data_IF_616071175842
#
_entry.id   IF_616071175842
#
_cell.length_a   1.000
_cell.length_b   1.000
_cell.length_c   1.000
_cell.angle_alpha   90.00
_cell.angle_beta   90.00
_cell.angle_gamma   90.00
#
_symmetry.space_group_name_H-M   'P 1'
#
loop_
_entity.id
_entity.type
_entity.pdbx_description
1 polymer ?
#
# COMPACT_ATOMS: atom_id res chain seq x y z
N UNK A 1 4.45 25.66 -12.34
CA UNK A 1 4.30 24.79 -10.91
C UNK A 1 4.55 23.20 -10.99
N UNK A 2 5.04 22.96 -10.05
CA UNK A 2 5.54 21.67 -9.50
C UNK A 2 4.62 20.53 -9.53
N UNK A 3 4.73 19.94 -10.31
CA UNK A 3 3.99 18.57 -10.14
C UNK A 3 4.71 17.36 -9.76
N UNK A 4 4.16 16.93 -8.45
CA UNK A 4 4.82 15.35 -8.34
C UNK A 4 4.03 14.56 -8.46
N UNK A 5 4.55 13.17 -8.92
CA UNK A 5 4.26 11.42 -8.02
C UNK A 5 5.55 10.93 -7.47
N UNK A 6 4.47 9.93 -6.85
CA UNK A 6 5.48 9.66 -5.48
C UNK A 6 5.27 7.92 -5.70
N UNK A 7 6.74 7.35 -5.39
CA UNK A 7 6.76 5.55 -5.65
C UNK A 7 7.10 5.04 -4.07
N UNK A 8 6.65 3.93 -3.57
CA UNK A 8 7.11 3.37 -2.60
C UNK A 8 7.24 1.90 -2.71
N UNK A 9 8.62 1.21 -2.28
CA UNK A 9 8.59 -0.15 -2.68
C UNK A 9 9.07 -0.96 -1.30
N UNK A 10 8.03 -1.61 -1.52
CA UNK A 10 8.15 -2.58 -0.67
C UNK A 10 9.04 -3.85 -0.58
N UNK A 11 10.27 -3.96 0.30
CA UNK A 11 11.31 -5.38 0.00
C UNK A 11 11.05 -6.59 0.59
N UNK A 12 9.68 -6.66 1.30
CA UNK A 12 9.22 -7.92 1.87
C UNK A 12 10.43 -8.63 2.84
N UNK A 13 9.61 -9.40 3.18
CA UNK A 13 10.43 -10.49 4.26
C UNK A 13 11.95 -11.02 3.82
N UNK A 14 13.03 -10.36 4.41
CA UNK A 14 14.47 -11.49 4.18
C UNK A 14 14.10 -12.59 4.78
N UNK A 15 13.59 -13.85 4.31
CA UNK A 15 13.79 -15.28 5.01
C UNK A 15 15.89 -15.40 5.37
N UNK A 16 16.19 -15.47 5.91
CA UNK A 16 17.43 -15.34 6.08
C UNK A 16 17.98 -16.50 6.01
N UNK A 17 18.27 -16.57 4.59
CA UNK A 17 19.32 -17.86 3.70
C UNK A 17 20.60 -17.49 4.11
N UNK A 18 21.29 -18.16 5.17
CA UNK A 18 22.67 -19.41 5.43
C UNK A 18 22.73 -19.43 6.56
N UNK A 19 22.57 -20.35 6.92
CA UNK A 19 23.28 -21.44 8.12
C UNK A 19 23.85 -20.44 9.42
N UNK A 20 23.00 -20.98 10.35
CA UNK A 20 23.60 -21.42 11.54
C UNK A 20 22.88 -22.05 12.39
N UNK A 21 23.43 -23.06 12.57
CA UNK A 21 22.90 -24.57 13.01
C UNK A 21 23.36 -23.67 14.52
N UNK A 22 22.16 -23.48 15.63
CA UNK A 22 22.59 -23.46 16.94
C UNK A 22 21.15 -23.96 17.97
N UNK A 23 21.46 -25.33 18.04
CA UNK A 23 20.82 -25.62 18.81
C UNK A 23 20.32 -24.57 20.19
N UNK A 24 19.09 -23.96 20.26
CA UNK A 24 19.02 -23.82 21.69
C UNK A 24 17.62 -23.61 21.30
N UNK A 25 16.93 -24.20 22.16
CA UNK A 25 15.55 -24.56 23.01
C UNK A 25 15.01 -23.10 22.68
N UNK A 26 13.79 -23.76 22.70
CA UNK A 26 12.64 -22.74 23.37
C UNK A 26 10.84 -23.53 23.09
N UNK A 27 11.32 -24.27 24.20
CA UNK A 27 10.16 -24.66 25.11
C UNK A 27 9.58 -23.23 25.58
N UNK A 28 8.11 -22.74 25.54
CA UNK A 28 7.77 -21.63 25.72
C UNK A 28 7.73 -20.24 24.46
N UNK A 29 7.83 -20.55 23.79
CA UNK A 29 7.52 -19.06 22.55
C UNK A 29 5.72 -19.70 22.59
N UNK A 30 4.72 -18.68 23.26
CA UNK A 30 3.07 -18.74 22.72
C UNK A 30 3.53 -18.97 21.24
N UNK A 31 2.86 -19.70 20.18
CA UNK A 31 2.65 -19.53 19.08
C UNK A 31 1.69 -18.37 18.62
N UNK A 32 2.42 -17.37 17.89
CA UNK A 32 2.32 -16.09 17.69
C UNK A 32 1.32 -16.47 16.55
N UNK A 33 0.00 -16.54 15.87
CA UNK A 33 -0.57 -16.77 14.93
C UNK A 33 -0.12 -16.01 13.48
N UNK A 34 -0.15 -17.21 12.82
CA UNK A 34 0.92 -16.95 11.67
C UNK A 34 0.13 -16.05 10.75
N UNK A 35 0.82 -14.50 10.97
CA UNK A 35 0.35 -13.59 9.89
C UNK A 35 0.49 -13.53 8.69
N UNK A 36 -0.26 -12.96 7.77
CA UNK A 36 -0.32 -12.77 6.59
C UNK A 36 1.16 -12.17 5.79
N UNK A 37 1.66 -13.16 5.22
CA UNK A 37 3.23 -12.43 4.57
C UNK A 37 2.61 -11.64 3.56
N UNK A 38 3.30 -10.74 3.04
CA UNK A 38 3.22 -9.72 1.98
C UNK A 38 4.27 -9.50 1.18
N UNK A 39 4.17 -10.01 -0.38
CA UNK A 39 4.95 -9.93 -1.42
C UNK A 39 5.77 -8.12 -1.74
N UNK A 40 6.67 -9.01 -1.99
CA UNK A 40 7.28 -7.64 -2.76
C UNK A 40 6.76 -6.60 -3.70
N UNK A 41 7.21 -5.47 -3.63
CA UNK A 41 5.81 -4.27 -4.73
C UNK A 41 6.59 -3.25 -4.86
N UNK A 42 6.13 -2.62 -5.74
CA UNK A 42 6.35 -1.52 -6.34
C UNK A 42 5.27 -0.99 -6.27
N UNK A 43 4.53 0.40 -5.51
CA UNK A 43 3.32 1.16 -5.86
C UNK A 43 3.84 2.78 -6.03
N UNK A 44 2.87 3.02 -7.55
CA UNK A 44 2.65 4.68 -7.88
C UNK A 44 1.63 5.18 -7.18
N UNK A 45 1.50 6.27 -7.07
CA UNK A 45 0.43 7.07 -6.78
C UNK A 45 0.82 8.42 -7.18
N UNK A 46 -0.31 9.23 -7.76
CA UNK A 46 -0.91 10.36 -7.91
C UNK A 46 -1.76 11.14 -7.35
N UNK A 47 -1.74 12.54 -7.62
CA UNK A 47 -3.10 13.14 -7.83
C UNK A 47 -3.45 14.54 -8.42
N UNK A 48 -4.39 14.86 -8.81
CA UNK A 48 -4.55 15.93 -9.69
C UNK A 48 -5.99 16.34 -9.62
N UNK A 49 -5.79 17.01 -10.63
CA UNK A 49 -7.39 18.41 -10.69
C UNK A 49 -8.48 17.11 -11.38
N UNK A 50 -9.47 16.26 -10.63
CA UNK A 50 -10.34 15.82 -10.95
C UNK A 50 -9.77 13.75 -11.30
N UNK A 51 -8.28 13.54 -10.84
CA UNK A 51 -8.25 12.48 -11.08
C UNK A 51 -7.14 12.05 -9.98
N UNK A 52 -7.67 10.79 -9.54
CA UNK A 52 -6.06 10.36 -9.17
C UNK A 52 -5.83 8.89 -8.98
N UNK A 53 -4.30 8.75 -9.24
CA UNK A 53 -3.74 7.19 -9.98
C UNK A 53 -2.99 6.42 -8.90
N UNK A 54 -3.71 5.12 -8.37
CA UNK A 54 -2.94 4.16 -7.84
C UNK A 54 -2.54 2.95 -8.75
N UNK A 55 -1.01 2.47 -8.99
CA UNK A 55 -0.82 1.53 -9.98
C UNK A 55 0.41 0.05 -8.72
N UNK A 56 0.00 -0.36 -9.01
CA UNK A 56 0.98 -1.75 -8.34
C UNK A 56 1.69 -2.47 -9.41
N UNK A 57 2.78 -2.41 -9.21
CA UNK A 57 3.90 -3.30 -10.35
C UNK A 57 4.79 -4.41 -9.32
N UNK A 58 5.34 -4.95 -10.31
CA UNK A 58 5.81 -6.25 -9.43
C UNK A 58 7.00 -5.36 -9.28
N UNK A 59 8.12 -6.22 -7.86
CA UNK A 59 9.00 -5.28 -7.75
C UNK A 59 10.60 -5.61 -8.49
N UNK A 60 10.87 -4.45 -9.17
CA UNK A 60 12.03 -4.21 -9.88
C UNK A 60 13.28 -5.18 -9.78
N UNK A 61 13.29 -5.82 -10.54
CA UNK A 61 14.42 -7.32 -10.45
C UNK A 61 15.60 -6.65 -9.83
N UNK A 62 16.10 -5.31 -10.47
CA UNK A 62 17.20 -4.56 -9.72
C UNK A 62 17.22 -4.25 -8.35
N UNK A 63 15.94 -4.19 -7.77
CA UNK A 63 15.63 -3.44 -6.22
C UNK A 63 15.46 -2.17 -6.44
N UNK A 64 15.66 -1.54 -7.33
CA UNK A 64 15.61 -0.06 -7.32
C UNK A 64 14.44 0.85 -7.86
N UNK A 65 14.17 1.97 -7.80
CA UNK A 65 13.10 2.77 -8.25
C UNK A 65 13.42 2.98 -9.66
N UNK A 66 12.36 2.68 -10.86
CA UNK A 66 13.18 3.42 -12.26
C UNK A 66 13.01 4.64 -12.26
N UNK A 67 14.09 4.51 -12.95
CA UNK A 67 15.04 6.22 -12.97
C UNK A 67 14.49 6.78 -14.49
N UNK A 68 13.88 8.16 -14.16
CA UNK A 68 13.33 9.39 -15.29
C UNK A 68 14.30 9.16 -16.53
N UNK A 69 13.85 9.35 -17.78
CA UNK A 69 14.36 9.36 -18.80
C UNK A 69 14.86 10.94 -18.66
N UNK A 70 16.28 10.84 -19.22
CA UNK A 70 16.68 12.11 -19.41
C UNK A 70 15.94 13.31 -20.12
N UNK A 71 15.11 12.87 -21.23
CA UNK A 71 14.45 13.81 -22.15
C UNK A 71 13.64 14.48 -21.28
N UNK A 72 13.04 14.03 -20.09
CA UNK A 72 11.92 14.73 -19.30
C UNK A 72 12.61 15.70 -17.83
N UNK A 73 12.34 16.44 -17.86
CA UNK A 73 12.42 17.23 -16.72
C UNK A 73 12.33 16.58 -15.31
N UNK A 74 12.69 15.50 -15.13
CA UNK A 74 11.84 14.86 -13.61
C UNK A 74 13.21 15.10 -12.87
N UNK A 75 13.11 15.52 -12.02
CA UNK A 75 13.73 15.18 -10.83
C UNK A 75 13.41 14.49 -9.98
N UNK A 76 13.99 13.07 -9.39
CA UNK A 76 13.75 12.27 -8.38
C UNK A 76 14.21 12.87 -6.81
N UNK A 77 13.53 12.97 -5.89
CA UNK A 77 14.54 12.76 -4.38
C UNK A 77 15.36 11.27 -4.09
N UNK A 78 15.67 11.56 -2.85
CA UNK A 78 16.93 10.56 -3.01
C UNK A 78 15.93 9.13 -2.04
N UNK A 79 16.04 8.29 -2.86
CA UNK A 79 15.77 6.82 -2.29
C UNK A 79 16.15 6.83 -0.78
N UNK A 80 14.70 7.12 0.35
CA UNK A 80 14.70 7.15 1.52
C UNK A 80 14.11 5.80 2.15
N UNK A 81 14.87 5.40 3.38
CA UNK A 81 13.83 4.24 3.89
C UNK A 81 13.44 4.94 4.77
N UNK A 82 11.83 4.84 4.85
CA UNK A 82 10.79 5.66 6.02
C UNK A 82 10.78 4.54 6.91
N UNK A 83 10.76 3.32 6.60
CA UNK A 83 10.34 2.48 7.31
C UNK A 83 11.14 1.12 7.25
N UNK A 84 11.44 -0.11 8.05
CA UNK A 84 12.84 -0.63 8.13
C UNK A 84 12.47 -1.93 6.85
N UNK A 85 11.13 -1.58 5.91
CA UNK A 85 10.73 -2.43 4.69
C UNK A 85 10.74 -1.47 3.47
N UNK A 86 10.16 -0.94 3.86
CA UNK A 86 9.57 0.23 3.21
C UNK A 86 10.59 2.00 2.61
N UNK A 87 10.95 1.83 0.94
CA UNK A 87 11.34 2.82 1.15
C UNK A 87 10.08 3.53 -0.12
N UNK A 88 10.91 5.10 0.04
CA UNK A 88 10.07 5.70 -0.91
C UNK A 88 10.84 7.04 -1.53
N UNK A 89 10.07 7.56 -2.86
CA UNK A 89 10.81 8.84 -3.63
C UNK A 89 9.38 9.45 -4.09
N UNK A 90 9.59 10.83 -4.07
CA UNK A 90 9.00 11.55 -5.42
C UNK A 90 9.85 11.94 -6.39
N UNK A 91 9.09 11.94 -7.94
CA UNK A 91 9.14 12.51 -9.32
C UNK A 91 8.54 13.38 -9.39
N UNK A 92 8.80 14.46 -9.92
CA UNK A 92 8.80 16.15 -9.27
C UNK A 92 9.34 16.41 -10.61
N UNK A 93 8.11 17.44 -11.81
CA UNK A 93 8.47 17.92 -12.72
C UNK A 93 8.35 19.07 -12.68
N UNK A 94 8.87 20.66 -13.51
CA UNK A 94 7.97 21.61 -13.85
C UNK A 94 7.05 21.80 -14.77
N UNK A 95 7.34 20.87 -16.13
CA UNK A 95 6.38 20.80 -17.22
C UNK A 95 5.43 19.76 -17.25
N UNK A 96 5.63 18.88 -16.50
CA UNK A 96 4.58 17.66 -17.02
C UNK A 96 3.83 17.36 -15.45
N UNK A 97 3.03 17.14 -15.75
CA UNK A 97 1.94 16.59 -14.15
C UNK A 97 1.53 15.48 -13.90
N UNK A 98 1.41 15.55 -12.93
CA UNK A 98 1.41 14.36 -11.78
C UNK A 98 1.17 12.48 -12.60
N UNK A 99 0.38 12.59 -13.36
CA UNK A 99 0.12 11.60 -14.61
C UNK A 99 0.65 11.69 -15.58
N UNK A 100 1.59 12.44 -16.41
CA UNK A 100 2.65 13.01 -17.39
C UNK A 100 3.57 12.06 -16.56
N UNK A 101 4.00 12.31 -15.39
CA UNK A 101 4.90 11.86 -14.90
C UNK A 101 5.13 10.39 -14.77
N UNK A 102 4.16 9.36 -13.91
CA UNK A 102 3.57 8.21 -13.71
C UNK A 102 3.43 7.43 -15.54
N UNK A 103 3.22 8.44 -16.65
CA UNK A 103 2.96 7.51 -17.44
C UNK A 103 4.31 7.18 -18.27
N UNK A 104 5.23 8.00 -18.19
CA UNK A 104 6.54 7.84 -18.72
C UNK A 104 7.50 6.96 -18.13
N UNK A 105 6.81 6.11 -16.74
CA UNK A 105 7.39 4.54 -16.57
C UNK A 105 6.33 3.71 -17.01
N UNK A 106 5.70 3.61 -17.48
CA UNK A 106 4.68 2.94 -17.63
C UNK A 106 4.77 1.65 -18.17
N UNK A 107 5.96 1.41 -19.28
CA UNK A 107 6.32 0.64 -20.39
C UNK A 107 7.59 -0.16 -19.84
N UNK A 108 8.19 0.11 -18.86
CA UNK A 108 9.42 -0.27 -18.30
C UNK A 108 8.85 -1.19 -17.25
N UNK A 109 7.54 -1.06 -16.69
CA UNK A 109 7.08 -1.76 -15.44
C UNK A 109 5.85 -2.77 -15.37
N UNK A 110 6.28 -3.94 -14.69
CA UNK A 110 5.48 -5.41 -15.01
C UNK A 110 3.97 -4.68 -13.89
N UNK A 111 3.01 -4.07 -14.20
CA UNK A 111 1.77 -4.40 -13.59
C UNK A 111 1.16 -5.56 -12.45
N UNK A 112 1.43 -5.48 -11.15
CA UNK A 112 0.58 -6.63 -10.35
C UNK A 112 -0.36 -7.66 -11.31
N UNK A 113 -0.33 -8.50 -11.35
CA UNK A 113 -1.25 -9.69 -11.67
C UNK A 113 -2.30 -9.59 -10.39
N UNK A 114 -3.72 -10.23 -10.67
CA UNK A 114 -4.56 -10.92 -10.18
C UNK A 114 -4.06 -12.27 -9.24
N UNK A 115 -2.83 -13.14 -9.85
CA UNK A 115 -2.29 -14.26 -9.10
C UNK A 115 -1.41 -13.86 -8.31
N UNK A 116 -0.26 -12.67 -8.54
CA UNK A 116 0.84 -12.35 -8.17
C UNK A 116 1.43 -12.66 -6.32
N UNK A 117 -0.09 -12.35 -5.87
CA UNK A 117 -0.16 -12.49 -4.58
C UNK A 117 0.23 -14.29 -3.99
N UNK A 118 -0.61 -15.02 -4.47
CA UNK A 118 -0.39 -16.27 -4.93
C UNK A 118 0.96 -16.91 -5.18
N UNK A 119 1.08 -16.54 -6.41
CA UNK A 119 2.15 -16.72 -6.74
C UNK A 119 3.65 -16.52 -6.26
N UNK A 120 3.97 -15.39 -5.37
CA UNK A 120 4.65 -15.00 -4.48
C UNK A 120 5.00 -15.46 -3.20
N UNK A 121 3.73 -15.76 -2.52
CA UNK A 121 3.76 -16.08 -1.28
C UNK A 121 2.89 -17.52 -0.66
N UNK A 122 3.68 -18.59 -0.80
CA UNK A 122 3.02 -19.72 -0.57
C UNK A 122 2.27 -20.34 0.94
N UNK A 123 0.87 -21.24 0.36
CA UNK A 123 0.20 -20.78 1.59
C UNK A 123 0.60 -21.45 2.86
N UNK A 124 -0.31 -21.30 3.99
CA UNK A 124 0.51 -21.89 5.26
C UNK A 124 -0.47 -23.30 5.24
N UNK A 125 0.20 -23.66 6.13
CA UNK A 125 -0.96 -25.36 6.57
C UNK A 125 -2.02 -25.02 7.32
N UNK A 126 -2.33 -23.84 7.78
CA UNK A 126 -3.85 -23.37 8.26
C UNK A 126 -4.67 -23.17 7.10
N UNK A 127 -3.87 -22.00 5.96
CA UNK A 127 -4.85 -22.12 4.57
C UNK A 127 -5.53 -23.51 3.76
N UNK A 128 -4.06 -24.06 3.65
CA UNK A 128 -4.11 -25.66 3.06
C UNK A 128 -5.37 -26.32 3.74
N UNK A 129 -5.45 -26.77 5.16
CA UNK A 129 -6.44 -27.22 5.98
C UNK A 129 -8.06 -26.70 5.64
N UNK A 130 -8.09 -25.38 5.57
CA UNK A 130 -8.99 -24.44 5.11
C UNK A 130 -9.90 -24.41 4.23
N UNK A 131 -8.68 -24.47 3.08
CA UNK A 131 -9.40 -24.87 1.63
C UNK A 131 -9.70 -26.32 1.54
N UNK A 132 -9.22 -27.38 1.50
CA UNK A 132 -9.36 -28.71 1.50
C UNK A 132 -10.93 -28.86 2.55
N UNK A 133 -10.84 -28.23 3.50
CA UNK A 133 -12.45 -28.36 4.07
C UNK A 133 -13.74 -27.63 3.77
N UNK A 134 -13.41 -26.40 3.09
CA UNK A 134 -14.13 -25.73 2.38
C UNK A 134 -14.34 -26.58 0.84
N UNK A 135 -13.47 -26.69 0.40
CA UNK A 135 -13.75 -27.92 -0.93
C UNK A 135 -14.45 -28.98 -0.67
N UNK A 136 -14.34 -29.68 0.22
CA UNK A 136 -15.29 -30.86 0.81
C UNK A 136 -16.70 -30.50 0.79
N UNK A 137 -16.93 -29.21 1.57
CA UNK A 137 -18.46 -28.61 1.60
C UNK A 137 -19.45 -28.50 0.73
N UNK A 138 -18.07 -27.72 -0.35
CA UNK A 138 -19.01 -26.88 -1.44
C UNK A 138 -19.03 -28.36 -2.48
N UNK A 139 -18.34 -29.31 -2.88
CA UNK A 139 -18.99 -30.31 -3.58
C UNK A 139 -19.84 -31.20 -2.96
N UNK A 140 -20.11 -31.47 -2.20
CA UNK A 140 -21.01 -32.31 -0.92
C UNK A 140 -22.74 -30.97 -1.82
N UNK A 141 -22.28 -29.95 -1.17
CA UNK A 141 -23.59 -28.52 -1.81
C UNK A 141 -23.90 -29.06 -3.11
N UNK A 142 -22.90 -29.32 -4.02
CA UNK A 142 -23.19 -29.02 -5.77
C UNK A 142 -23.44 -30.68 -5.57
N UNK A 143 -23.05 -31.61 -5.21
CA UNK A 143 -23.89 -33.36 -5.33
C UNK A 143 -25.60 -33.01 -4.63
N UNK A 144 -25.52 -32.68 -3.86
CA UNK A 144 -26.84 -32.59 -2.81
C UNK A 144 -27.57 -31.57 -2.55
N UNK A 145 -27.58 -30.73 -3.85
CA UNK A 145 -28.66 -29.78 -3.87
C UNK A 145 -29.24 -28.99 -5.31
N UNK A 146 -29.86 -29.17 -5.57
CA UNK A 146 -31.06 -28.63 -6.99
C UNK A 146 -31.36 -27.49 -6.88
N UNK A 147 -31.29 -26.71 -5.75
CA UNK A 147 -31.86 -25.21 -4.98
C UNK A 147 -30.77 -24.36 -4.39
N UNK A 148 -30.80 -23.03 -4.92
CA UNK A 148 -29.62 -21.49 -4.50
C UNK A 148 -30.77 -20.98 -3.07
N UNK A 149 -29.14 -20.55 -2.34
CA UNK A 149 -27.84 -19.88 -3.03
C UNK A 149 -27.20 -21.17 -2.17
N UNK A 150 -25.72 -21.38 -2.89
CA UNK A 150 -24.79 -22.08 -2.94
C UNK A 150 -23.67 -21.04 -1.85
N UNK A 151 -23.88 -20.84 -1.55
CA UNK A 151 -22.88 -19.95 -0.08
C UNK A 151 -22.77 -21.02 1.37
N UNK A 152 -21.32 -21.13 1.39
CA UNK A 152 -20.97 -21.36 2.50
C UNK A 152 -21.12 -20.85 3.99
N UNK A 153 -21.52 -21.22 5.16
CA UNK A 153 -21.27 -20.59 6.18
C UNK A 153 -20.14 -21.25 6.71
N UNK A 154 -19.02 -20.06 7.26
CA UNK A 154 -17.81 -20.28 7.83
C UNK A 154 -17.84 -21.44 8.75
N UNK A 155 -17.03 -22.33 8.16
CA UNK A 155 -16.72 -23.77 9.38
C UNK A 155 -15.50 -22.90 10.33
N UNK A 156 -16.06 -23.55 11.64
CA UNK A 156 -15.03 -23.04 13.13
C UNK A 156 -13.77 -23.56 12.74
N UNK A 157 -13.37 -24.08 11.79
CA UNK A 157 -11.98 -24.96 11.79
C UNK A 157 -11.58 -23.76 10.93
N UNK A 158 -11.88 -23.00 10.43
CA UNK A 158 -11.07 -21.54 9.32
C UNK A 158 -11.17 -20.67 10.25
N UNK A 159 -10.25 -20.00 10.01
CA UNK A 159 -10.20 -18.32 10.88
C UNK A 159 -10.68 -17.53 9.21
N UNK A 160 -10.50 -16.40 9.88
CA UNK A 160 -11.45 -15.12 9.41
C UNK A 160 -10.35 -14.49 8.34
N UNK A 161 -9.10 -14.77 8.78
CA UNK A 161 -7.62 -14.63 8.40
C UNK A 161 -7.29 -15.98 7.07
N UNK A 162 -7.79 -16.66 7.75
CA UNK A 162 -7.49 -18.03 6.53
C UNK A 162 -8.40 -17.29 5.21
N UNK A 163 -9.63 -17.47 5.63
CA UNK A 163 -10.55 -17.42 4.64
C UNK A 163 -10.46 -16.10 3.66
N UNK A 164 -10.26 -15.19 3.58
CA UNK A 164 -9.69 -13.54 3.53
C UNK A 164 -8.77 -14.04 2.73
N UNK A 165 -7.49 -14.90 3.33
CA UNK A 165 -5.97 -15.20 2.78
C UNK A 165 -6.50 -16.29 1.27
N UNK A 166 -7.36 -16.82 1.34
CA UNK A 166 -8.06 -17.58 0.43
C UNK A 166 -8.54 -17.15 -0.87
N UNK A 167 -9.34 -15.91 -0.49
CA UNK A 167 -9.95 -15.06 -1.40
C UNK A 167 -8.96 -14.19 -2.29
N UNK A 168 -8.20 -13.25 -1.46
CA UNK A 168 -6.88 -12.94 -2.20
C UNK A 168 -6.04 -13.77 -3.45
N UNK A 169 -5.89 -15.22 -2.94
CA UNK A 169 -5.22 -16.05 -3.97
C UNK A 169 -6.26 -16.83 -5.12
N UNK A 170 -7.37 -16.27 -4.62
CA UNK A 170 -8.39 -16.00 -5.60
C UNK A 170 -9.13 -17.82 -6.03
N UNK A 171 -8.85 -18.26 -4.21
CA UNK A 171 -9.43 -19.86 -4.61
C UNK A 171 -11.28 -19.84 -4.20
N UNK A 172 -11.26 -18.27 -3.78
CA UNK A 172 -12.86 -18.58 -2.76
C UNK A 172 -13.60 -17.18 -2.81
N UNK A 173 -14.48 -16.80 -2.87
CA UNK A 173 -15.45 -15.19 -2.86
C UNK A 173 -15.82 -15.30 -1.34
N UNK A 174 -15.23 -14.23 -0.90
CA UNK A 174 -16.10 -13.76 0.67
C UNK A 174 -17.46 -13.22 -0.22
N UNK A 175 -18.34 -13.52 1.09
CA UNK A 175 -19.66 -12.71 1.38
C UNK A 175 -19.59 -12.19 2.56
N UNK A 176 -20.97 -11.51 2.26
CA UNK A 176 -21.49 -11.02 3.56
C UNK A 176 -20.59 -9.65 4.19
N UNK A 177 -20.77 -9.07 5.73
CA UNK A 177 -20.17 -7.85 5.93
C UNK A 177 -19.09 -7.36 5.58
N UNK A 178 -18.04 -8.87 5.39
CA UNK A 178 -16.79 -8.70 5.76
C UNK A 178 -16.31 -8.87 3.71
N UNK A 179 -17.50 -8.57 3.32
CA UNK A 179 -16.73 -8.75 1.53
C UNK A 179 -15.74 -7.75 0.98
N UNK A 180 -15.70 -6.45 1.48
CA UNK A 180 -14.68 -5.19 1.39
C UNK A 180 -13.51 -5.41 2.02
N UNK A 181 -13.09 -6.78 2.86
CA UNK A 181 -12.03 -7.03 2.82
C UNK A 181 -10.89 -8.03 2.15
N UNK A 182 -11.79 -8.41 0.93
CA UNK A 182 -11.33 -9.24 0.08
C UNK A 182 -11.69 -8.94 -1.30
N UNK A 183 -10.86 -9.33 -2.35
CA UNK A 183 -11.43 -8.80 -3.83
C UNK A 183 -12.62 -9.90 -4.00
N UNK A 184 -13.50 -9.54 -5.15
CA UNK A 184 -14.74 -10.17 -5.75
C UNK A 184 -14.42 -10.60 -7.06
N UNK A 185 -13.59 -11.60 -7.15
CA UNK A 185 -13.24 -11.71 -8.35
C UNK A 185 -14.57 -12.88 -8.85
N UNK A 186 -15.03 -13.01 -10.06
CA UNK A 186 -15.87 -13.26 -10.44
C UNK A 186 -15.77 -15.12 -11.20
N UNK A 187 -14.67 -15.98 -10.28
CA UNK A 187 -14.62 -17.06 -10.70
C UNK A 187 -16.11 -18.15 -10.70
N UNK A 188 -16.06 -19.08 -11.09
CA UNK A 188 -16.45 -20.71 -10.35
C UNK A 188 -16.42 -20.86 -9.00
N UNK A 189 -15.86 -20.11 -8.34
CA UNK A 189 -14.90 -20.69 -6.88
C UNK A 189 -16.75 -20.50 -5.71
N UNK A 190 -16.57 -21.14 -4.84
CA UNK A 190 -17.04 -21.90 -3.41
C UNK A 190 -17.04 -20.02 -2.74
N UNK A 191 -18.67 -19.78 -2.61
CA UNK A 191 -18.78 -18.39 -1.48
C UNK A 191 -18.69 -18.74 -0.25
N UNK A 192 -17.94 -17.88 0.60
CA UNK A 192 -18.36 -18.09 1.81
C UNK A 192 -18.27 -16.85 2.54
N UNK A 193 -19.56 -17.32 3.57
CA UNK A 193 -19.97 -15.65 4.62
C UNK A 193 -18.88 -15.91 5.93
N UNK A 194 -17.83 -15.05 5.89
CA UNK A 194 -17.15 -15.14 7.01
C UNK A 194 -18.68 -14.58 8.05
N UNK A 195 -18.47 -15.49 9.43
CA UNK A 195 -19.08 -14.44 10.28
C UNK A 195 -18.46 -14.53 11.99
N UNK A 196 -16.81 -14.86 11.42
CA UNK A 196 -16.68 -14.53 12.93
C UNK A 196 -15.81 -12.70 13.05
N UNK A 197 -15.72 -11.88 13.88
CA UNK A 197 -14.79 -10.84 13.67
C UNK A 197 -13.50 -10.58 12.94
N UNK A 198 -13.44 -9.56 11.70
CA UNK A 198 -12.07 -9.60 11.28
C UNK A 198 -11.34 -8.77 12.09
N UNK A 199 -9.92 -9.13 13.08
CA UNK A 199 -9.28 -9.02 13.46
C UNK A 199 -7.72 -8.49 12.79
N UNK A 200 -7.91 -7.18 12.25
CA UNK A 200 -6.81 -6.98 11.83
C UNK A 200 -4.59 -6.86 11.82
N UNK A 201 -4.65 -7.35 12.98
CA UNK A 201 -3.79 -7.65 13.62
C UNK A 201 -3.08 -8.98 13.11
N UNK A 202 -4.21 -9.87 13.53
CA UNK A 202 -4.23 -11.49 12.73
C UNK A 202 -3.56 -11.50 11.58
N UNK A 203 -4.11 -10.26 10.70
CA UNK A 203 -3.56 -10.31 9.12
C UNK A 203 -2.33 -9.94 9.08
N UNK A 204 -2.11 -8.16 9.44
CA UNK A 204 -0.76 -7.69 9.57
C UNK A 204 0.19 -7.63 10.89
N UNK A 205 1.64 -7.54 9.99
CA UNK A 205 2.25 -8.04 10.93
C UNK A 205 2.64 -6.29 11.41
N UNK A 206 3.57 -6.00 12.54
CA UNK A 206 4.07 -4.54 12.56
C UNK A 206 4.94 -3.76 11.76
N UNK A 207 5.56 -4.63 10.37
CA UNK A 207 6.56 -4.29 9.78
C UNK A 207 5.51 -4.10 8.20
N UNK A 208 4.52 -4.25 8.40
CA UNK A 208 3.50 -4.01 7.09
C UNK A 208 2.81 -2.72 7.95
N UNK A 209 3.21 -2.06 8.85
CA UNK A 209 2.17 -0.57 9.10
C UNK A 209 3.39 0.21 8.63
N UNK A 210 3.08 1.51 7.40
CA UNK A 210 2.98 2.25 7.18
C UNK A 210 3.02 3.81 7.96
N UNK A 211 1.89 3.67 8.41
CA UNK A 211 1.41 4.83 8.90
C UNK A 211 0.18 4.59 10.14
N UNK A 212 0.13 5.53 11.20
CA UNK A 212 -0.54 5.34 11.85
C UNK A 212 -1.19 6.87 12.61
N UNK A 213 -2.48 7.23 12.57
CA UNK A 213 -3.10 8.12 12.94
C UNK A 213 -4.05 7.92 13.86
N UNK A 214 -4.56 8.63 14.78
CA UNK A 214 -5.79 8.59 16.22
C UNK A 214 -5.96 9.82 16.32
N UNK A 215 -6.99 10.45 16.22
CA UNK A 215 -7.81 11.66 17.07
C UNK A 215 -9.38 11.62 17.27
N UNK A 216 -9.38 11.89 18.66
CA UNK A 216 -10.86 11.54 18.99
C UNK A 216 -10.95 10.03 19.36
N UNK A 217 -12.75 9.36 18.49
CA UNK A 217 -12.70 8.16 18.54
C UNK A 217 -12.23 7.38 17.22
N UNK A 218 -11.35 8.17 16.59
CA UNK A 218 -11.23 7.33 15.41
C UNK A 218 -9.89 7.10 14.88
N UNK A 219 -9.35 6.00 14.85
CA UNK A 219 -8.33 5.15 14.53
C UNK A 219 -7.72 4.62 12.97
N UNK A 220 -6.86 5.23 12.19
CA UNK A 220 -6.43 5.00 10.94
C UNK A 220 -4.82 4.38 10.72
N UNK A 221 -5.09 3.05 9.90
CA UNK A 221 -3.61 2.74 9.71
C UNK A 221 -3.46 2.19 8.12
N UNK A 222 -2.61 3.04 7.74
CA UNK A 222 -2.10 2.64 6.48
C UNK A 222 -0.70 1.66 6.30
N UNK A 223 -1.41 0.48 5.78
CA UNK A 223 -0.64 -1.08 6.15
C UNK A 223 -0.30 -1.69 4.21
N UNK A 224 0.89 -2.38 4.24
CA UNK A 224 1.04 -3.13 3.48
C UNK A 224 0.18 -4.52 3.48
N UNK A 225 -1.32 -4.57 2.55
CA UNK A 225 -2.17 -5.44 2.44
C UNK A 225 -2.12 -6.32 1.38
N UNK A 226 -2.00 -7.46 1.56
CA UNK A 226 -1.53 -8.42 0.08
C UNK A 226 -0.62 -7.82 -1.17
N UNK A 227 0.09 -7.03 -0.71
CA UNK A 227 0.84 -6.41 -1.86
C UNK A 227 0.70 -4.81 -1.76
N UNK A 228 -0.41 -4.59 -1.89
CA UNK A 228 -0.97 -3.19 -2.19
C UNK A 228 -0.82 -2.08 -0.67
N UNK A 229 -0.72 -0.82 -1.41
CA UNK A 229 -1.10 0.16 0.25
C UNK A 229 -2.77 0.11 0.46
N UNK A 230 -3.18 -0.13 1.68
CA UNK A 230 -4.33 0.19 2.16
C UNK A 230 -4.50 0.97 3.54
N UNK A 231 -5.37 1.81 3.39
CA UNK A 231 -6.11 2.43 4.78
C UNK A 231 -7.18 2.01 5.39
N UNK A 232 -6.93 1.19 6.53
CA UNK A 232 -8.07 1.24 7.43
C UNK A 232 -8.13 2.22 8.14
N UNK A 233 -9.50 2.16 9.01
CA UNK A 233 -9.99 2.77 9.70
C UNK A 233 -10.85 1.95 11.14
N UNK A 234 -10.94 2.71 12.58
CA UNK A 234 -11.51 1.75 13.14
C UNK A 234 -12.02 2.66 14.00
N UNK A 235 -13.61 2.64 14.38
CA UNK A 235 -13.87 3.69 15.80
C UNK A 235 -13.34 2.99 17.04
N UNK A 236 -12.81 4.02 18.00
CA UNK A 236 -12.52 3.53 19.27
C UNK A 236 -13.61 2.62 20.08
N UNK A 237 -13.49 1.80 21.09
CA UNK A 237 -13.92 0.29 21.44
C UNK A 237 -14.76 -0.73 19.91
N UNK A 238 -14.59 -0.66 19.32
CA UNK A 238 -14.81 -1.41 17.99
C UNK A 238 -13.45 -2.66 18.31
N UNK A 239 -13.64 -3.51 17.47
CA UNK A 239 -12.36 -4.08 17.35
C UNK A 239 -11.98 -4.89 15.80
N UNK A 240 -13.20 -4.39 15.32
CA UNK A 240 -13.38 -4.36 13.75
C UNK A 240 -12.32 -3.07 13.20
N UNK A 241 -11.74 -3.37 12.57
CA UNK A 241 -10.79 -2.44 11.03
C UNK A 241 -11.68 -2.82 9.85
N UNK A 242 -12.00 -1.23 9.31
CA UNK A 242 -12.67 -1.41 8.16
C UNK A 242 -12.14 -0.28 6.91
N UNK A 243 -11.66 -1.17 5.50
CA UNK A 243 -10.80 -0.61 4.87
C UNK A 243 -11.70 0.54 4.13
N UNK A 244 -10.98 1.68 3.99
CA UNK A 244 -11.12 3.28 3.79
C UNK A 244 -10.96 3.19 2.36
N UNK A 245 -10.14 2.18 1.72
CA UNK A 245 -9.22 2.58 0.56
C UNK A 245 -9.98 0.79 -0.17
N UNK A 246 -10.85 1.25 -1.64
CA UNK A 246 -10.97 0.21 -2.49
C UNK A 246 -10.12 -1.12 -2.48
N UNK A 247 -10.24 -2.69 -2.50
CA UNK A 247 -9.81 -3.64 -2.69
C UNK A 247 -10.00 -4.08 -3.91
N UNK A 248 -9.41 -4.76 -5.05
CA UNK A 248 -9.86 -5.00 -6.31
C UNK A 248 -9.60 -3.46 -6.99
N UNK A 249 -10.22 -2.68 -7.11
CA UNK A 249 -10.12 -1.46 -7.79
C UNK A 249 -9.26 -0.32 -7.28
N UNK A 250 -8.28 -0.70 -6.88
CA UNK A 250 -6.99 0.37 -6.49
C UNK A 250 -7.14 1.67 -6.86
N UNK A 251 -7.31 1.73 -8.80
CA UNK A 251 -6.76 3.01 -9.23
C UNK A 251 -7.12 4.10 -8.87
N UNK A 252 -8.35 4.76 -7.79
CA UNK A 252 -8.43 5.51 -7.30
C UNK A 252 -8.66 6.14 -6.01
N UNK A 253 -7.50 5.30 -5.55
CA UNK A 253 -6.95 4.86 -4.01
C UNK A 253 -6.17 5.97 -3.83
N UNK A 254 -5.60 6.53 -5.08
CA UNK A 254 -4.07 7.66 -4.99
C UNK A 254 -4.26 8.54 -4.01
N UNK A 255 -5.41 9.35 -4.05
CA UNK A 255 -5.71 10.58 -3.53
C UNK A 255 -6.13 10.60 -1.73
N UNK A 256 -6.79 9.62 -1.21
CA UNK A 256 -6.81 9.27 0.26
C UNK A 256 -6.00 8.63 0.20
N UNK A 257 -4.88 8.40 -0.07
CA UNK A 257 -3.43 7.66 0.41
C UNK A 257 -2.39 8.88 0.36
N UNK A 258 -2.33 9.33 -0.63
CA UNK A 258 -1.33 10.95 -0.85
C UNK A 258 -2.18 12.09 0.33
N UNK A 259 -3.10 11.89 1.02
CA UNK A 259 -3.74 12.92 1.79
C UNK A 259 -3.08 12.16 3.13
N UNK A 260 -3.44 11.11 3.33
CA UNK A 260 -3.15 10.62 4.62
C UNK A 260 -1.30 10.41 4.90
N UNK A 261 -1.04 10.35 3.74
CA UNK A 261 0.74 10.38 4.23
C UNK A 261 1.13 11.98 4.34
N UNK A 262 0.61 12.98 3.38
CA UNK A 262 0.89 14.25 3.38
C UNK A 262 0.36 14.75 5.13
N UNK A 263 -0.75 14.62 5.08
CA UNK A 263 -1.62 15.44 6.11
C UNK A 263 -1.19 14.84 7.71
N UNK A 264 -1.80 13.14 7.53
CA UNK A 264 -1.46 12.73 8.82
C UNK A 264 -0.08 12.23 9.33
N UNK A 265 0.72 11.85 8.22
CA UNK A 265 2.08 11.58 8.88
C UNK A 265 3.19 12.87 8.24
N UNK A 266 2.63 13.88 8.27
CA UNK A 266 3.90 14.84 7.59
C UNK A 266 4.93 14.21 6.42
N UNK A 267 4.77 13.43 5.67
CA UNK A 267 5.71 12.30 4.87
C UNK A 267 6.23 13.29 3.70
N UNK A 268 5.75 14.08 3.46
CA UNK A 268 6.08 14.76 2.01
C UNK A 268 6.21 16.37 2.62
N UNK A 269 6.60 17.17 4.25
CA UNK A 269 6.63 17.99 4.79
C UNK A 269 7.37 18.49 3.80
N UNK A 270 8.81 18.30 4.25
CA UNK A 270 10.13 18.70 3.75
C UNK A 270 9.99 19.34 2.27
N UNK A 271 9.77 18.13 1.39
CA UNK A 271 9.13 18.53 -0.07
C UNK A 271 8.27 19.46 -0.42
N UNK A 272 7.24 19.56 0.04
CA UNK A 272 6.12 20.62 0.32
C UNK A 272 6.73 22.24 1.01
N UNK A 273 7.32 22.14 1.53
CA UNK A 273 7.80 23.20 2.20
C UNK A 273 9.01 24.06 1.19
N UNK A 274 9.77 22.98 0.43
CA UNK A 274 10.53 23.42 -0.54
C UNK A 274 9.93 23.82 -1.81
N UNK A 275 8.86 23.41 -2.47
CA UNK A 275 7.80 23.60 -3.61
C UNK A 275 7.13 24.82 -3.00
N UNK A 276 6.99 24.97 -1.96
CA UNK A 276 6.01 26.32 -1.60
C UNK A 276 7.31 27.37 -1.68
N UNK A 277 8.71 27.33 -0.67
CA UNK A 277 9.48 28.61 -1.09
C UNK A 277 9.39 28.98 -2.43
N UNK A 278 9.68 28.25 -3.46
CA UNK A 278 9.82 28.61 -4.99
C UNK A 278 8.32 29.69 -5.21
N UNK A 279 6.91 28.23 -5.38
CA UNK A 279 6.06 29.34 -5.58
C UNK A 279 5.53 30.78 -4.71
N UNK A 280 6.07 31.19 -3.67
CA UNK A 280 6.32 32.34 -3.00
C UNK A 280 7.37 33.43 -3.71
N UNK A 281 8.30 32.70 -4.03
CA UNK A 281 9.54 33.49 -4.56
C UNK A 281 9.33 33.57 -6.39
N UNK A 282 8.82 32.83 -6.76
CA UNK A 282 8.10 33.30 -8.33
C UNK A 282 7.10 34.41 -8.04
N UNK A 283 6.18 34.04 -7.30
CA UNK A 283 4.75 35.23 -7.36
C UNK A 283 5.53 36.47 -6.96
N UNK A 284 6.26 36.51 -5.75
CA UNK A 284 7.09 37.95 -5.47
C UNK A 284 7.87 38.90 -6.48
N UNK A 285 8.42 38.00 -7.02
CA UNK A 285 9.00 38.58 -8.87
C UNK A 285 8.17 39.56 -9.12
N UNK A 286 6.80 38.98 -9.44
CA UNK A 286 5.96 39.12 -10.48
C UNK A 286 5.05 40.34 -10.13
N UNK A 287 5.25 40.86 -8.62
CA UNK A 287 4.60 42.06 -7.83
C UNK A 287 5.34 43.24 -8.34
N UNK A 288 6.90 43.07 -8.29
CA UNK A 288 7.31 44.14 -8.68
C UNK A 288 7.70 44.80 -9.83
N UNK A 289 7.31 45.99 -10.31
CA UNK A 289 7.01 46.61 -12.04
C UNK A 289 8.42 47.08 -12.22
N UNK A 290 9.33 46.21 -12.31
CA UNK A 290 10.55 46.62 -12.85
C UNK A 290 10.62 46.72 -14.47
N UNK A 291 10.88 47.73 -14.95
CA UNK A 291 10.79 48.15 -16.49
C UNK A 291 12.36 47.88 -16.66
N UNK A 292 13.83 48.00 -16.04
CA UNK A 292 14.81 47.53 -16.10
C UNK A 292 15.59 46.46 -15.26
N UNK A 293 14.70 45.67 -14.63
CA UNK A 293 15.20 44.08 -14.42
C UNK A 293 15.19 43.31 -15.57
N UNK A 294 16.41 42.89 -15.87
CA UNK A 294 16.42 41.46 -17.03
C UNK A 294 15.47 40.17 -16.54
N UNK A 295 15.10 40.15 -17.24
CA UNK A 295 14.26 38.72 -16.76
C UNK A 295 14.99 37.61 -16.54
N UNK A 296 15.32 37.32 -14.76
CA UNK A 296 15.78 36.24 -14.58
C UNK A 296 15.09 34.99 -14.53
N UNK A 297 15.73 34.51 -15.93
CA UNK A 297 15.32 33.42 -16.53
C UNK A 297 14.51 32.70 -15.73
N UNK A 298 12.99 31.87 -15.84
CA UNK A 298 12.53 31.09 -15.87
C UNK A 298 13.06 29.49 -15.71
N UNK A 299 13.40 29.64 -16.47
CA UNK A 299 14.50 28.31 -16.80
C UNK A 299 15.40 28.08 -15.69
N UNK A 300 16.36 29.15 -15.26
CA UNK A 300 17.35 28.54 -14.67
C UNK A 300 16.85 28.73 -12.89
N UNK A 301 15.76 29.36 -13.12
CA UNK A 301 14.82 28.90 -11.06
C UNK A 301 14.38 27.64 -11.73
N UNK A 302 13.49 27.43 -12.69
CA UNK A 302 12.96 26.23 -12.35
C UNK A 302 14.05 24.93 -12.23
N UNK A 303 15.32 24.94 -13.01
CA UNK A 303 16.70 23.88 -12.95
C UNK A 303 17.44 24.04 -11.41
N UNK A 304 17.42 25.46 -10.81
CA UNK A 304 17.81 24.92 -9.18
C UNK A 304 16.95 24.80 -8.70
N UNK A 305 15.75 24.36 -8.72
CA UNK A 305 14.84 23.95 -7.59
C UNK A 305 14.32 22.48 -8.11
N UNK A 306 14.74 21.91 -9.31
CA UNK A 306 14.95 20.00 -9.13
C UNK A 306 16.79 20.15 -9.17
N UNK A 307 17.70 20.68 -9.05
CA UNK A 307 18.67 20.06 -8.68
C UNK A 307 18.43 19.95 -7.25
N UNK A 308 17.96 20.83 -6.34
CA UNK A 308 17.25 20.73 -4.65
C UNK A 308 16.70 19.68 -4.45
N UNK A 309 15.55 19.87 -5.49
CA UNK A 309 14.83 18.19 -4.98
C UNK A 309 15.22 16.83 -5.47
N UNK A 310 16.82 16.46 -6.31
CA UNK A 310 17.39 15.80 -6.41
C UNK A 310 17.62 15.52 -5.39
N UNK A 311 18.48 16.32 -4.33
CA UNK A 311 18.88 16.14 -2.95
C UNK A 311 18.25 15.79 -2.02
N UNK A 312 16.79 16.18 -2.02
CA UNK A 312 16.20 15.96 -0.78
C UNK A 312 16.13 14.90 -0.34
N UNK A 313 15.81 14.55 0.64
CA UNK A 313 14.99 13.06 1.15
C UNK A 313 13.70 13.27 2.00
N UNK A 314 12.86 12.22 1.72
CA UNK A 314 11.43 12.01 2.30
C UNK A 314 11.57 11.51 3.93
N UNK A 315 11.56 12.20 4.65
CA UNK A 315 11.64 12.27 6.02
C UNK A 315 10.09 11.89 6.91
N UNK A 316 10.61 10.77 8.12
CA UNK A 316 9.17 10.23 8.49
C UNK A 316 9.35 11.02 9.92
N UNK A 317 8.33 11.98 9.96
CA UNK A 317 8.52 13.06 11.52
C UNK A 317 8.19 12.06 12.41
N UNK A 318 7.16 10.80 11.81
CA UNK A 318 6.76 10.24 13.46
C UNK A 318 6.59 8.70 12.88
N UNK A 319 7.14 7.76 14.36
CA UNK A 319 7.34 6.50 14.09
C UNK A 319 5.75 5.73 14.20
N UNK A 320 5.41 4.46 13.31
CA UNK A 320 4.15 4.26 13.83
C UNK A 320 4.29 3.63 14.90
N UNK A 321 3.31 3.39 15.76
CA UNK A 321 2.70 2.66 16.60
C UNK A 321 2.76 1.27 16.45
N UNK A 322 4.18 0.34 16.87
CA UNK A 322 3.49 -1.04 16.63
C UNK A 322 2.46 -1.60 17.58
N UNK A 323 2.16 -1.18 18.42
CA UNK A 323 0.89 -2.02 19.55
C UNK A 323 -0.41 -1.26 18.69
N UNK A 324 -0.47 -0.78 17.56
CA UNK A 324 -1.99 0.06 17.49
C UNK A 324 -2.71 -0.44 17.18
N UNK A 325 -2.56 -1.46 16.29
CA UNK A 325 -3.62 -2.90 16.01
C UNK A 325 -4.94 -3.42 17.16
N UNK A 326 -3.62 -3.51 18.43
CA UNK A 326 -4.10 -4.46 19.66
C UNK A 326 -4.59 -3.07 20.32
N UNK A 327 -3.99 -2.17 20.54
CA UNK A 327 -4.94 -1.12 21.67
C UNK A 327 -6.14 -0.91 21.91
N UNK A 328 -6.71 -1.67 22.59
CA UNK A 328 -8.54 -1.51 23.09
C UNK A 328 -8.41 -0.16 23.50
N UNK A 329 -9.41 0.59 23.01
CA UNK A 329 -9.73 2.05 23.66
C UNK A 329 -10.96 2.10 24.94
#
# INVERSE_FOLDING_TARGET
MISCAYALLFSGYRASNGLSSSYHSSYNRAKEPARVDVPKSLVFLADGFGYSFYGAYEFPSNGQFPRPDAQFDIAMTIDTRIDPRTNVVAYCSPTLSSMKIIETFKYDLTPMGKTYYADSIPPTTSERNCQELIQEEWYQLLENSSRWPKELAQNRACSSRDIISLAHRGLLLVTGVYSEMAPTYTNKVPKVNVRSSVDLHLMVSPEQILGTWKYRATQMALVWYFGHLHLFERESGSTTWWPKTKIEVEQGNGSILIHFMRYYMNLFKNLDDRIAQYGFLYRAVDLIPCSSCIPLDTENKSDHIMVEIRKLRIERQRTPYHKFLIEKF
#
